data_IF_697349294173
#
_entry.id   IF_697349294173
#
_cell.length_a   1.000
_cell.length_b   1.000
_cell.length_c   1.000
_cell.angle_alpha   90.00
_cell.angle_beta   90.00
_cell.angle_gamma   90.00
#
_symmetry.space_group_name_H-M   'P 1'
#
loop_
_entity.id
_entity.type
_entity.pdbx_description
1 polymer ?
#
# COMPACT_ATOMS: atom_id res chain seq x y z
N UNK A 1 -17.83 8.89 -13.46
CA UNK A 1 -18.28 7.85 -14.28
C UNK A 1 -19.01 6.54 -13.01
N UNK A 2 -18.60 6.62 -11.87
CA UNK A 2 -19.17 5.81 -10.87
C UNK A 2 -20.91 5.83 -10.40
N UNK A 3 -21.14 7.05 -10.56
CA UNK A 3 -22.55 7.37 -10.68
C UNK A 3 -23.51 6.84 -11.65
N UNK A 4 -22.78 6.86 -12.94
CA UNK A 4 -23.92 6.11 -14.28
C UNK A 4 -23.84 4.73 -14.17
N UNK A 5 -22.69 3.99 -13.30
CA UNK A 5 -22.67 2.70 -13.19
C UNK A 5 -23.75 1.97 -12.23
N UNK A 6 -23.88 2.86 -10.88
CA UNK A 6 -24.69 2.74 -9.89
C UNK A 6 -26.42 2.90 -10.25
N UNK A 7 -26.46 3.72 -11.08
CA UNK A 7 -27.80 3.85 -11.20
C UNK A 7 -28.29 3.27 -12.62
N UNK A 8 -27.46 2.23 -13.36
CA UNK A 8 -27.88 1.46 -14.34
C UNK A 8 -28.17 0.25 -14.22
N UNK A 9 -29.21 -0.43 -13.40
CA UNK A 9 -29.72 -1.54 -13.49
C UNK A 9 -29.27 -2.47 -14.43
N UNK A 10 -29.28 -2.11 -15.56
CA UNK A 10 -29.65 -2.56 -17.16
C UNK A 10 -29.51 -2.20 -18.56
N UNK A 11 -28.30 -2.35 -19.32
CA UNK A 11 -28.19 -1.53 -20.07
C UNK A 11 -26.89 -0.95 -20.66
N UNK A 12 -26.26 0.28 -20.79
CA UNK A 12 -25.10 0.57 -20.97
C UNK A 12 -24.75 1.93 -20.50
N UNK A 13 -23.15 2.19 -20.24
CA UNK A 13 -22.53 3.23 -19.54
C UNK A 13 -21.70 3.53 -21.05
N UNK A 14 -21.36 4.32 -21.27
CA UNK A 14 -20.74 5.37 -22.53
C UNK A 14 -19.91 6.29 -22.44
N UNK A 15 -18.53 5.97 -21.90
CA UNK A 15 -17.66 7.53 -22.28
C UNK A 15 -17.22 7.52 -23.46
N UNK A 16 -17.08 8.85 -23.69
CA UNK A 16 -16.53 9.57 -25.29
C UNK A 16 -16.10 11.00 -24.90
N UNK A 17 -14.52 10.66 -25.14
CA UNK A 17 -14.02 11.69 -25.01
C UNK A 17 -13.27 12.95 -26.45
N UNK A 18 -13.96 13.69 -26.77
CA UNK A 18 -13.70 14.44 -27.94
C UNK A 18 -13.10 15.56 -27.62
N UNK A 19 -12.37 16.54 -28.83
CA UNK A 19 -11.21 17.83 -28.83
C UNK A 19 -12.04 18.28 -29.66
N UNK A 20 -13.20 19.35 -29.23
CA UNK A 20 -13.86 20.31 -29.92
C UNK A 20 -13.19 21.74 -29.42
N UNK A 21 -12.53 22.35 -30.40
CA UNK A 21 -11.83 23.42 -30.54
C UNK A 21 -10.84 23.59 -29.83
N UNK A 22 -10.08 23.27 -29.63
CA UNK A 22 -8.70 22.97 -28.55
C UNK A 22 -9.38 22.61 -27.05
N UNK A 23 -10.35 22.22 -26.84
CA UNK A 23 -11.25 21.94 -25.36
C UNK A 23 -11.54 20.44 -25.36
N UNK A 24 -10.72 19.83 -24.13
CA UNK A 24 -11.11 18.59 -24.06
C UNK A 24 -12.88 18.55 -23.62
N UNK A 25 -14.10 17.22 -24.50
CA UNK A 25 -15.11 17.38 -24.37
C UNK A 25 -15.04 15.77 -23.94
N UNK A 26 -15.42 15.62 -22.35
CA UNK A 26 -16.24 14.46 -21.85
C UNK A 26 -17.45 14.29 -22.06
N UNK A 27 -17.75 13.46 -22.31
CA UNK A 27 -19.66 12.96 -22.66
C UNK A 27 -19.98 11.42 -21.99
N UNK A 28 -20.19 11.33 -20.66
CA UNK A 28 -20.71 10.18 -19.60
C UNK A 28 -21.81 10.34 -20.21
N UNK A 29 -22.63 8.96 -20.67
CA UNK A 29 -23.76 8.60 -20.98
C UNK A 29 -23.94 7.13 -20.23
N UNK A 30 -25.03 7.44 -19.77
CA UNK A 30 -25.77 5.96 -19.11
C UNK A 30 -27.52 5.78 -19.66
N UNK A 31 -28.10 4.66 -19.69
CA UNK A 31 -29.33 4.37 -19.57
C UNK A 31 -29.61 4.03 -18.65
N UNK A 32 -29.57 4.69 -17.48
CA UNK A 32 -30.30 4.33 -16.13
C UNK A 32 -31.62 5.20 -15.50
N UNK A 33 -31.90 5.19 -14.51
CA UNK A 33 -33.20 5.33 -14.14
C UNK A 33 -33.35 6.93 -14.40
N UNK A 34 -32.13 7.88 -14.81
CA UNK A 34 -32.30 9.55 -15.35
C UNK A 34 -32.74 10.11 -14.08
N UNK A 35 -33.02 11.06 -14.28
CA UNK A 35 -33.18 12.42 -13.31
C UNK A 35 -34.39 13.16 -13.56
N UNK A 36 -34.75 13.59 -12.62
CA UNK A 36 -36.02 14.30 -12.54
C UNK A 36 -35.86 15.61 -13.18
N UNK A 37 -36.73 16.64 -13.95
CA UNK A 37 -36.34 18.12 -14.36
C UNK A 37 -36.05 18.74 -13.13
N UNK A 38 -36.67 18.90 -12.14
CA UNK A 38 -37.16 19.78 -10.79
C UNK A 38 -35.51 19.55 -10.07
N UNK A 39 -35.05 18.12 -10.34
CA UNK A 39 -33.56 17.94 -9.57
C UNK A 39 -32.12 18.39 -10.18
N UNK A 40 -32.23 18.27 -11.55
CA UNK A 40 -30.93 18.69 -12.17
C UNK A 40 -30.18 20.20 -11.85
N UNK A 41 -30.55 21.25 -11.14
CA UNK A 41 -30.17 22.18 -10.98
C UNK A 41 -29.32 21.91 -9.34
N UNK A 42 -29.82 21.22 -9.05
CA UNK A 42 -29.66 20.97 -7.26
C UNK A 42 -28.49 19.68 -7.18
N UNK A 43 -28.59 19.00 -8.14
CA UNK A 43 -27.28 17.62 -8.06
C UNK A 43 -25.90 17.67 -7.34
N UNK A 44 -25.29 19.09 -8.18
CA UNK A 44 -23.78 19.63 -7.64
C UNK A 44 -24.08 20.52 -6.51
N UNK A 45 -24.93 20.77 -6.03
CA UNK A 45 -25.33 21.06 -4.64
C UNK A 45 -24.72 19.86 -3.25
N UNK A 46 -23.89 20.61 -2.65
CA UNK A 46 -23.47 19.89 -1.47
C UNK A 46 -24.49 18.94 -0.62
N UNK A 47 -24.34 17.79 -0.08
CA UNK A 47 -25.53 16.75 -0.15
C UNK A 47 -26.86 16.90 -0.67
N UNK A 48 -27.06 17.34 -1.61
CA UNK A 48 -28.20 17.12 -2.12
C UNK A 48 -28.11 15.93 -3.31
N UNK A 49 -28.89 14.83 -2.67
CA UNK A 49 -29.86 13.89 -3.16
C UNK A 49 -31.02 13.85 -3.41
N UNK A 50 -31.03 12.88 -4.83
CA UNK A 50 -32.38 12.84 -5.70
C UNK A 50 -33.36 12.54 -5.06
N UNK A 51 -33.74 11.71 -3.88
CA UNK A 51 -35.02 11.38 -2.80
C UNK A 51 -34.48 10.84 -1.52
N UNK A 52 -34.94 10.71 -0.55
CA UNK A 52 -34.78 9.94 0.70
C UNK A 52 -34.86 8.54 0.49
N UNK A 53 -35.57 7.89 -0.36
CA UNK A 53 -36.03 6.53 -0.17
C UNK A 53 -34.50 5.93 -1.36
N UNK A 54 -33.91 6.56 -2.37
CA UNK A 54 -32.99 6.06 -2.96
C UNK A 54 -31.35 6.21 -1.77
N UNK A 55 -31.39 6.68 -0.36
CA UNK A 55 -30.10 6.51 0.34
C UNK A 55 -30.25 4.88 1.14
N UNK A 56 -31.17 4.38 1.48
CA UNK A 56 -30.87 2.88 1.44
C UNK A 56 -30.82 2.02 0.42
N UNK A 57 -30.38 2.58 -0.82
CA UNK A 57 -30.75 1.22 -1.92
C UNK A 57 -29.39 1.10 -2.83
N UNK A 58 -28.86 2.60 -2.27
CA UNK A 58 -27.64 3.09 -3.20
C UNK A 58 -26.61 3.60 -2.76
N UNK A 59 -26.32 4.34 -1.20
CA UNK A 59 -25.36 5.00 -0.50
C UNK A 59 -24.53 5.95 -1.37
N UNK A 60 -24.57 7.31 -0.64
CA UNK A 60 -23.10 8.12 -0.65
C UNK A 60 -23.59 9.22 -0.39
N UNK A 61 -22.36 10.07 0.33
CA UNK A 61 -22.21 11.18 0.66
C UNK A 61 -22.87 12.37 0.31
N UNK A 62 -23.28 12.58 -1.38
CA UNK A 62 -24.02 13.24 -1.95
C UNK A 62 -22.89 14.12 -3.00
N UNK A 63 -22.04 14.26 -2.09
CA UNK A 63 -20.74 15.34 -2.34
C UNK A 63 -19.77 15.07 -4.29
N UNK A 64 -20.18 13.48 -4.79
CA UNK A 64 -19.01 13.24 -5.68
C UNK A 64 -19.62 14.25 -6.75
N UNK A 65 -20.79 14.77 -7.46
CA UNK A 65 -21.09 15.78 -8.79
C UNK A 65 -20.49 17.38 -7.88
N UNK A 66 -20.61 17.42 -6.73
CA UNK A 66 -20.23 18.72 -6.24
C UNK A 66 -18.90 19.15 -6.45
N UNK A 67 -18.11 17.76 -5.86
CA UNK A 67 -16.41 17.95 -5.73
C UNK A 67 -16.55 18.04 -7.29
N UNK A 68 -17.13 17.26 -8.03
CA UNK A 68 -16.67 17.15 -9.91
C UNK A 68 -16.43 18.49 -10.37
N UNK A 69 -17.73 19.25 -10.11
CA UNK A 69 -18.06 20.79 -10.06
C UNK A 69 -17.04 21.87 -10.20
N UNK A 70 -16.51 21.34 -9.03
CA UNK A 70 -15.38 22.41 -8.63
C UNK A 70 -13.92 22.16 -8.73
N UNK A 71 -13.56 21.05 -9.30
CA UNK A 71 -12.83 20.41 -9.68
C UNK A 71 -12.53 21.41 -11.53
N UNK A 72 -13.40 20.74 -12.07
CA UNK A 72 -13.87 21.38 -13.38
C UNK A 72 -13.77 22.65 -13.78
N UNK A 73 -13.99 23.19 -12.47
CA UNK A 73 -14.00 25.18 -12.24
C UNK A 73 -12.65 25.64 -12.23
N UNK A 74 -12.23 24.54 -11.06
CA UNK A 74 -10.62 25.24 -10.74
C UNK A 74 -9.87 25.06 -11.54
N UNK A 75 -10.03 24.29 -13.27
CA UNK A 75 -9.42 23.53 -14.07
C UNK A 75 -9.93 24.90 -15.55
N UNK A 76 -11.06 25.93 -14.88
CA UNK A 76 -11.43 26.73 -15.70
C UNK A 76 -12.47 26.29 -16.63
N UNK A 77 -12.81 24.92 -17.08
CA UNK A 77 -13.60 24.48 -17.57
C UNK A 77 -15.50 24.81 -16.65
N UNK A 78 -16.43 23.52 -17.57
CA UNK A 78 -17.78 23.75 -17.49
C UNK A 78 -18.17 21.97 -17.88
N UNK A 79 -19.12 21.42 -15.98
CA UNK A 79 -20.08 20.69 -16.07
C UNK A 79 -21.10 21.11 -16.05
N UNK A 80 -22.01 20.24 -16.91
CA UNK A 80 -22.93 20.10 -17.78
C UNK A 80 -24.26 18.55 -17.64
N UNK A 81 -25.51 18.65 -17.26
CA UNK A 81 -25.99 17.42 -17.35
C UNK A 81 -27.59 17.63 -17.91
N UNK A 82 -27.58 16.49 -19.08
CA UNK A 82 -29.26 16.26 -19.14
C UNK A 82 -29.57 15.06 -18.95
N UNK A 83 -30.71 14.81 -18.58
CA UNK A 83 -31.11 13.60 -18.06
C UNK A 83 -32.83 13.38 -18.39
N UNK A 84 -33.58 12.73 -18.73
CA UNK A 84 -34.83 12.12 -18.41
C UNK A 84 -35.31 10.72 -17.94
N UNK A 85 -35.72 11.15 -17.11
CA UNK A 85 -36.72 9.78 -16.11
C UNK A 85 -36.83 8.60 -16.82
N UNK A 86 -36.38 7.08 -16.62
CA UNK A 86 -36.07 6.42 -17.82
C UNK A 86 -35.73 6.01 -18.65
N UNK A 87 -35.08 7.58 -19.28
CA UNK A 87 -34.37 7.21 -20.07
C UNK A 87 -32.66 7.15 -20.33
N UNK A 88 -32.41 7.58 -19.34
CA UNK A 88 -30.85 7.43 -18.64
C UNK A 88 -30.33 9.30 -18.41
N UNK A 89 -29.08 9.32 -18.29
CA UNK A 89 -28.04 10.69 -18.07
C UNK A 89 -27.09 10.81 -18.91
N UNK A 90 -27.04 11.60 -19.38
CA UNK A 90 -25.74 12.79 -20.12
C UNK A 90 -24.96 13.48 -19.33
N UNK A 91 -24.25 13.21 -18.71
CA UNK A 91 -23.32 14.78 -18.54
C UNK A 91 -21.90 14.90 -19.02
N UNK A 92 -21.96 15.94 -19.24
CA UNK A 92 -20.64 17.04 -20.29
C UNK A 92 -19.87 17.44 -19.10
N UNK A 93 -18.18 17.33 -19.86
CA UNK A 93 -17.49 17.83 -19.06
C UNK A 93 -16.71 18.46 -20.11
N UNK A 94 -16.25 20.07 -19.90
CA UNK A 94 -15.92 20.58 -20.69
C UNK A 94 -14.10 21.49 -19.92
N UNK A 95 -13.17 20.92 -20.51
CA UNK A 95 -11.96 21.76 -19.85
C UNK A 95 -11.18 21.85 -21.04
N UNK A 96 -10.59 23.58 -20.69
CA UNK A 96 -9.62 24.49 -21.29
C UNK A 96 -8.20 23.66 -21.05
N UNK A 97 -7.73 22.13 -21.69
CA UNK A 97 -6.91 21.89 -21.44
C UNK A 97 -5.97 22.58 -22.58
N UNK A 98 -4.11 23.14 -22.96
CA UNK A 98 -3.75 23.19 -24.12
C UNK A 98 -3.08 21.66 -24.40
N UNK A 99 -2.79 21.83 -25.84
CA UNK A 99 -2.41 20.21 -26.18
C UNK A 99 -1.45 20.17 -25.66
N UNK A 100 -1.26 18.76 -24.70
CA UNK A 100 0.29 18.71 -23.89
C UNK A 100 0.91 18.26 -25.15
N UNK A 101 1.90 17.84 -24.70
CA UNK A 101 3.41 16.39 -25.50
C UNK A 101 2.22 15.52 -24.80
N UNK A 102 2.04 14.64 -25.87
CA UNK A 102 1.93 13.06 -25.68
C UNK A 102 2.95 12.74 -24.36
N UNK A 103 2.56 12.38 -23.12
CA UNK A 103 3.75 11.78 -22.47
C UNK A 103 4.30 10.66 -23.52
N UNK A 104 5.70 10.88 -23.71
CA UNK A 104 6.94 10.02 -24.97
C UNK A 104 6.42 8.48 -23.69
N UNK A 105 5.56 7.79 -24.45
CA UNK A 105 5.09 6.57 -23.73
C UNK A 105 6.23 5.70 -23.17
N UNK A 106 6.31 5.79 -21.55
CA UNK A 106 7.04 5.39 -21.19
C UNK A 106 7.47 3.91 -20.98
N UNK A 107 6.00 3.24 -21.36
CA UNK A 107 6.01 2.09 -22.26
C UNK A 107 6.68 1.85 -23.17
N UNK A 108 7.54 2.50 -24.40
CA UNK A 108 8.27 2.16 -25.10
C UNK A 108 9.30 2.88 -25.66
N UNK A 109 9.59 4.15 -24.74
CA UNK A 109 10.86 4.72 -25.11
C UNK A 109 11.50 4.81 -23.40
N UNK A 110 12.10 3.47 -23.21
CA UNK A 110 13.71 2.99 -23.26
C UNK A 110 13.42 1.38 -22.85
N UNK A 111 12.84 0.43 -24.06
CA UNK A 111 13.35 -1.19 -23.46
C UNK A 111 15.16 -0.99 -23.41
N UNK A 112 15.56 -0.71 -22.13
CA UNK A 112 16.43 -0.34 -21.68
C UNK A 112 16.84 -2.04 -21.91
N UNK A 113 17.56 -1.91 -23.22
CA UNK A 113 17.71 -3.52 -23.75
C UNK A 113 19.21 -3.84 -23.09
N UNK A 114 19.41 -4.90 -21.68
CA UNK A 114 20.02 -5.32 -20.58
C UNK A 114 20.78 -6.43 -22.13
N UNK A 115 21.95 -6.94 -21.85
CA UNK A 115 22.55 -8.31 -22.50
C UNK A 115 21.69 -9.55 -21.66
N UNK A 116 21.60 -10.68 -22.26
CA UNK A 116 21.26 -11.76 -21.25
C UNK A 116 22.50 -11.81 -20.18
N UNK A 117 21.69 -11.84 -18.64
CA UNK A 117 22.19 -11.36 -17.55
C UNK A 117 22.18 -12.53 -16.55
N UNK A 118 23.03 -13.07 -16.02
CA UNK A 118 22.84 -14.12 -14.89
C UNK A 118 22.50 -13.50 -13.40
N UNK A 119 21.47 -13.89 -13.30
CA UNK A 119 21.13 -12.83 -11.98
C UNK A 119 20.37 -13.87 -10.60
N UNK A 120 21.12 -13.41 -9.08
CA UNK A 120 20.69 -14.12 -7.94
C UNK A 120 19.82 -13.05 -7.68
N UNK A 121 18.29 -14.04 -7.78
CA UNK A 121 17.27 -13.23 -6.34
C UNK A 121 16.88 -14.06 -5.37
N UNK A 122 16.97 -13.73 -4.29
CA UNK A 122 16.85 -13.87 -2.87
C UNK A 122 15.14 -13.30 -2.29
N UNK A 123 14.58 -14.33 -2.19
CA UNK A 123 13.31 -13.81 -1.38
C UNK A 123 12.57 -15.27 -0.77
N UNK A 124 12.15 -15.03 0.50
CA UNK A 124 11.48 -16.12 1.27
C UNK A 124 10.35 -16.48 0.76
N UNK A 125 9.40 -15.58 -0.01
CA UNK A 125 8.37 -16.45 -0.33
C UNK A 125 8.56 -16.42 -2.04
N UNK A 126 8.14 -18.01 -2.38
CA UNK A 126 8.39 -18.61 -3.25
C UNK A 126 7.01 -18.01 -4.58
N UNK A 127 6.55 -17.46 -4.23
CA UNK A 127 5.62 -16.88 -5.64
C UNK A 127 6.21 -15.84 -5.75
N UNK A 128 6.89 -14.93 -5.12
CA UNK A 128 7.82 -13.36 -5.64
C UNK A 128 9.17 -13.88 -6.22
N UNK A 129 9.83 -15.30 -5.80
CA UNK A 129 10.94 -16.10 -6.87
C UNK A 129 10.16 -16.41 -8.23
N UNK A 130 8.65 -17.24 -7.90
CA UNK A 130 8.21 -17.07 -9.45
C UNK A 130 8.08 -16.11 -10.42
N UNK A 131 7.59 -15.51 -9.56
CA UNK A 131 7.26 -13.51 -10.49
C UNK A 131 8.47 -13.47 -11.02
N UNK A 132 9.13 -13.20 -10.23
CA UNK A 132 11.27 -13.03 -10.77
C UNK A 132 11.34 -13.77 -11.80
N UNK A 133 11.39 -14.92 -11.71
CA UNK A 133 11.77 -16.10 -12.28
C UNK A 133 11.19 -15.81 -13.88
N UNK A 134 9.67 -15.59 -13.85
CA UNK A 134 8.93 -15.15 -15.46
C UNK A 134 9.31 -14.57 -15.79
N UNK A 135 9.73 -12.88 -15.01
CA UNK A 135 9.54 -11.88 -15.61
C UNK A 135 10.72 -11.91 -16.01
N UNK A 136 11.87 -12.09 -15.51
CA UNK A 136 13.51 -11.83 -15.63
C UNK A 136 13.76 -12.99 -17.08
N UNK A 137 13.15 -14.26 -16.98
CA UNK A 137 12.96 -15.29 -18.18
C UNK A 137 12.59 -14.24 -19.71
N UNK A 138 11.52 -13.77 -19.75
CA UNK A 138 11.04 -13.12 -20.42
C UNK A 138 11.73 -11.93 -21.26
N UNK A 139 12.55 -11.63 -20.31
CA UNK A 139 13.72 -10.63 -20.99
C UNK A 139 15.07 -11.07 -21.57
N UNK A 140 14.93 -12.70 -21.06
CA UNK A 140 16.04 -13.28 -21.67
C UNK A 140 17.42 -13.32 -20.74
N UNK A 141 16.96 -12.84 -19.49
CA UNK A 141 17.81 -13.15 -18.27
C UNK A 141 18.06 -14.86 -17.65
N UNK A 142 18.73 -15.29 -17.31
CA UNK A 142 18.91 -16.61 -16.28
C UNK A 142 18.74 -16.38 -14.87
N UNK A 143 17.68 -16.90 -14.33
CA UNK A 143 17.68 -16.55 -12.76
C UNK A 143 17.95 -17.53 -12.05
N UNK A 144 18.71 -17.75 -10.72
CA UNK A 144 18.93 -18.30 -9.52
C UNK A 144 18.32 -18.04 -8.09
N UNK A 145 17.43 -19.11 -8.21
CA UNK A 145 16.97 -18.64 -6.50
C UNK A 145 17.52 -18.72 -5.45
N UNK A 146 16.61 -18.07 -4.20
CA UNK A 146 17.93 -18.53 -3.39
C UNK A 146 16.35 -17.89 -2.09
N UNK A 147 16.34 -18.68 -1.27
CA UNK A 147 14.83 -18.49 0.19
C UNK A 147 15.47 -17.65 0.54
N UNK A 148 16.43 -17.35 1.40
CA UNK A 148 17.33 -16.58 2.41
C UNK A 148 18.68 -16.49 2.11
N UNK A 149 18.45 -15.20 2.28
CA UNK A 149 20.19 -14.77 2.72
C UNK A 149 21.34 -15.24 2.86
N UNK A 150 21.42 -16.81 3.70
CA UNK A 150 22.43 -17.41 3.97
C UNK A 150 22.67 -18.37 2.68
N UNK A 151 21.88 -18.48 2.31
CA UNK A 151 21.68 -19.47 0.46
C UNK A 151 22.23 -18.33 -0.31
N UNK A 152 21.68 -17.08 -0.36
CA UNK A 152 22.33 -16.54 -1.13
C UNK A 152 23.57 -15.84 -1.58
N UNK A 153 24.27 -15.97 0.27
CA UNK A 153 25.60 -15.81 0.03
C UNK A 153 26.41 -16.91 -0.39
N UNK A 154 25.71 -18.42 0.06
CA UNK A 154 26.36 -19.28 -0.64
C UNK A 154 26.96 -20.03 -1.68
N UNK A 155 25.68 -19.18 -2.66
CA UNK A 155 25.50 -19.36 -4.29
C UNK A 155 26.37 -18.55 -4.50
N UNK A 156 26.64 -16.47 -4.09
CA UNK A 156 27.39 -15.83 -4.35
C UNK A 156 28.86 -16.53 -5.03
N UNK A 157 29.40 -17.17 -3.14
CA UNK A 157 30.57 -17.72 -3.49
C UNK A 157 30.98 -18.89 -3.94
N UNK A 158 30.13 -19.68 -4.64
CA UNK A 158 29.87 -21.06 -5.65
C UNK A 158 29.88 -20.81 -7.32
N UNK A 159 29.27 -19.38 -7.53
CA UNK A 159 28.85 -19.19 -8.63
C UNK A 159 29.04 -17.43 -8.86
N UNK A 160 29.21 -17.07 -10.10
CA UNK A 160 29.63 -16.15 -10.68
C UNK A 160 27.85 -15.52 -11.57
N UNK A 161 27.56 -14.38 -10.86
CA UNK A 161 26.33 -13.38 -11.38
C UNK A 161 26.56 -11.96 -11.57
N UNK A 162 25.68 -11.68 -12.44
CA UNK A 162 26.13 -10.27 -12.51
C UNK A 162 24.87 -9.22 -11.90
N UNK A 163 24.33 -10.09 -11.30
CA UNK A 163 23.40 -8.71 -10.37
C UNK A 163 22.27 -9.80 -9.23
N UNK A 164 22.80 -9.19 -7.90
CA UNK A 164 21.62 -10.02 -7.00
C UNK A 164 20.03 -9.09 -6.74
N UNK A 165 19.35 -9.60 -6.87
CA UNK A 165 17.86 -9.08 -6.15
C UNK A 165 17.80 -9.43 -4.71
N UNK A 166 17.30 -8.36 -4.47
CA UNK A 166 17.74 -9.42 -2.53
C UNK A 166 16.55 -8.29 -1.94
N UNK A 167 15.74 -8.97 -1.34
CA UNK A 167 14.56 -9.07 -0.44
C UNK A 167 15.15 -8.46 0.75
N UNK A 168 15.04 -7.50 1.28
CA UNK A 168 15.39 -6.70 2.53
C UNK A 168 14.86 -7.77 3.64
N UNK A 169 13.88 -8.34 3.78
CA UNK A 169 13.59 -9.19 5.18
C UNK A 169 12.83 -10.71 4.77
N UNK A 170 14.10 -11.34 5.53
CA UNK A 170 14.08 -12.93 4.82
C UNK A 170 14.03 -13.76 6.37
N UNK A 171 14.23 -14.40 6.96
CA UNK A 171 14.35 -15.61 8.05
C UNK A 171 15.86 -15.58 8.06
N UNK A 172 16.19 -15.96 9.41
CA UNK A 172 17.53 -16.56 10.01
C UNK A 172 18.51 -14.84 9.32
N UNK A 173 18.64 -15.11 8.23
CA UNK A 173 19.60 -13.85 7.52
C UNK A 173 19.13 -12.87 7.10
N UNK A 174 18.72 -11.77 7.18
CA UNK A 174 18.10 -10.42 6.41
C UNK A 174 18.83 -10.12 4.99
N UNK A 175 18.50 -9.62 3.92
CA UNK A 175 18.84 -9.08 3.00
C UNK A 175 20.21 -7.85 3.35
N UNK A 176 19.99 -6.92 4.64
CA UNK A 176 21.21 -6.31 5.24
C UNK A 176 21.94 -6.89 5.23
N UNK A 177 21.68 -7.57 6.39
CA UNK A 177 23.19 -9.10 6.66
C UNK A 177 23.63 -9.47 5.75
N UNK A 178 22.93 -10.34 4.75
CA UNK A 178 23.43 -11.26 3.54
C UNK A 178 24.45 -10.11 2.68
N UNK A 179 23.70 -9.00 2.58
CA UNK A 179 24.47 -8.08 1.74
C UNK A 179 26.19 -7.72 2.27
N UNK A 180 25.73 -7.15 3.35
CA UNK A 180 27.17 -6.82 4.16
C UNK A 180 28.33 -8.15 4.31
N UNK A 181 27.72 -9.53 4.37
CA UNK A 181 28.74 -10.23 4.34
C UNK A 181 28.90 -11.23 2.75
N UNK A 182 27.86 -10.61 1.81
CA UNK A 182 28.65 -10.90 0.63
C UNK A 182 29.64 -9.60 0.30
N UNK A 183 29.92 -8.33 1.06
CA UNK A 183 31.07 -7.03 0.85
C UNK A 183 31.63 -7.82 1.42
N UNK A 184 31.71 -8.28 2.68
CA UNK A 184 33.02 -8.66 3.57
C UNK A 184 33.83 -9.65 2.54
N UNK A 185 32.91 -11.18 2.72
CA UNK A 185 33.68 -12.36 1.73
C UNK A 185 34.32 -11.48 0.35
N UNK A 186 33.91 -10.60 -0.80
CA UNK A 186 34.17 -10.06 -1.70
C UNK A 186 35.53 -8.78 -1.66
N UNK A 187 35.93 -8.65 -0.47
CA UNK A 187 36.98 -7.89 0.10
C UNK A 187 37.85 -8.52 0.73
N UNK A 188 38.01 -10.26 1.24
CA UNK A 188 38.60 -11.18 1.97
C UNK A 188 39.31 -11.63 0.21
N UNK A 189 38.08 -12.20 -0.29
CA UNK A 189 38.87 -12.97 -1.35
C UNK A 189 38.96 -12.06 -3.19
N UNK A 190 39.38 -10.59 -2.72
CA UNK A 190 39.35 -9.95 -3.97
C UNK A 190 38.93 -10.12 -5.20
N UNK A 191 36.99 -10.56 -4.83
CA UNK A 191 36.21 -10.91 -5.93
C UNK A 191 35.67 -9.31 -6.12
N UNK A 192 35.53 -9.13 -7.40
CA UNK A 192 34.63 -7.70 -7.93
C UNK A 192 33.17 -7.83 -7.22
N UNK A 193 32.97 -6.79 -6.86
CA UNK A 193 32.04 -6.02 -6.10
C UNK A 193 30.76 -6.74 -6.83
N UNK A 194 29.89 -6.96 -6.64
CA UNK A 194 29.09 -7.48 -7.41
C UNK A 194 27.21 -6.71 -7.36
N UNK A 195 26.52 -5.90 -8.37
CA UNK A 195 25.70 -5.05 -7.27
C UNK A 195 24.68 -5.90 -6.76
N UNK A 196 24.15 -5.22 -5.71
CA UNK A 196 22.88 -5.96 -4.72
C UNK A 196 21.53 -4.86 -5.36
N UNK A 197 20.75 -4.99 -5.80
CA UNK A 197 19.30 -4.18 -5.66
C UNK A 197 18.32 -4.61 -4.42
N UNK A 198 18.04 -4.00 -3.65
CA UNK A 198 16.80 -3.99 -3.00
C UNK A 198 15.85 -4.27 -3.18
N UNK A 199 15.37 -4.90 -2.72
CA UNK A 199 13.69 -5.25 -3.10
C UNK A 199 12.99 -5.24 -1.35
N UNK A 200 11.85 -4.30 -1.33
CA UNK A 200 11.24 -3.38 -0.06
C UNK A 200 9.52 -3.92 -0.64
N UNK A 201 8.77 -4.09 0.27
CA UNK A 201 7.37 -3.58 0.37
C UNK A 201 7.24 -2.36 0.67
N UNK A 202 8.11 -1.45 1.23
CA UNK A 202 8.04 -0.35 1.78
C UNK A 202 9.48 0.63 1.54
N UNK A 203 8.85 1.97 0.82
CA UNK A 203 9.50 2.84 0.72
C UNK A 203 9.88 4.00 1.56
N UNK A 204 10.25 3.81 2.85
CA UNK A 204 10.62 4.64 3.41
C UNK A 204 12.03 4.90 3.17
N UNK A 205 12.49 6.39 3.93
CA UNK A 205 13.51 6.79 3.60
C UNK A 205 14.59 5.96 4.54
N UNK A 206 14.01 5.60 5.65
CA UNK A 206 15.01 4.52 6.50
C UNK A 206 15.83 3.37 5.75
N UNK A 207 14.35 2.89 5.16
CA UNK A 207 14.86 1.58 4.38
C UNK A 207 15.74 2.07 3.36
N UNK A 208 16.24 2.57 2.33
CA UNK A 208 17.07 3.25 1.84
C UNK A 208 18.19 3.78 2.12
N UNK A 209 18.33 4.39 3.00
CA UNK A 209 19.50 4.48 4.30
C UNK A 209 20.24 3.23 4.46
N UNK A 210 19.52 2.26 5.37
CA UNK A 210 19.54 1.29 5.62
C UNK A 210 20.73 -0.10 4.55
N UNK A 211 19.89 0.19 3.68
CA UNK A 211 20.49 -0.71 2.21
C UNK A 211 21.81 0.04 1.64
N UNK A 212 21.49 1.30 1.36
CA UNK A 212 23.38 2.35 1.42
C UNK A 212 24.27 1.77 2.18
N UNK A 213 23.76 1.72 3.25
CA UNK A 213 24.30 1.31 4.30
C UNK A 213 24.80 0.24 4.43
N UNK A 214 24.23 -0.96 4.18
CA UNK A 214 24.75 -1.83 4.16
C UNK A 214 25.48 -2.90 2.91
N UNK A 215 25.69 -1.64 1.96
CA UNK A 215 26.62 -1.82 0.71
C UNK A 215 25.81 -2.12 -0.45
N UNK A 216 24.00 -2.12 -0.82
CA UNK A 216 23.56 -2.13 -1.59
C UNK A 216 23.64 -0.98 -2.57
N UNK A 217 22.94 -1.28 -3.80
CA UNK A 217 23.81 -0.22 -5.21
C UNK A 217 22.78 0.53 -5.48
N UNK A 218 21.44 -0.33 -5.62
CA UNK A 218 19.72 -0.05 -5.90
C UNK A 218 18.98 -0.09 -5.16
N UNK A 219 17.76 0.28 -5.44
CA UNK A 219 16.30 -0.19 -4.92
C UNK A 219 15.03 -0.14 -5.40
N UNK A 220 14.32 -1.39 -5.56
CA UNK A 220 13.15 -1.35 -6.11
C UNK A 220 11.77 -1.27 -5.24
N UNK A 221 10.91 -1.39 -5.09
CA UNK A 221 9.58 -1.20 -4.30
C UNK A 221 8.35 -2.28 -5.23
N UNK A 222 8.30 -3.38 -3.90
CA UNK A 222 6.64 -4.25 -3.82
C UNK A 222 5.64 -3.52 -4.17
N UNK A 223 4.63 -3.70 -5.13
CA UNK A 223 4.53 -4.21 -5.52
C UNK A 223 5.86 -4.63 -7.61
N UNK A 224 6.29 -5.57 -7.67
CA UNK A 224 7.30 -5.15 -8.67
C UNK A 224 6.99 -4.48 -9.92
N UNK A 225 7.22 -3.51 -10.46
CA UNK A 225 7.36 -2.94 -11.79
C UNK A 225 8.19 -3.06 -12.58
N UNK A 226 7.63 -3.96 -13.38
CA UNK A 226 9.10 -4.59 -14.42
C UNK A 226 9.92 -3.33 -14.62
N UNK A 227 9.19 -2.33 -15.60
CA UNK A 227 9.70 -1.43 -16.24
C UNK A 227 10.72 -0.50 -15.41
N UNK A 228 10.44 0.11 -14.14
CA UNK A 228 11.31 0.61 -13.20
C UNK A 228 12.30 -0.47 -12.56
N UNK A 229 11.93 -2.02 -12.22
CA UNK A 229 13.28 -2.71 -12.17
C UNK A 229 14.74 -2.91 -13.15
N UNK A 230 13.92 -2.82 -14.62
CA UNK A 230 15.09 -2.57 -15.81
C UNK A 230 15.64 -1.75 -15.94
N UNK A 231 15.11 -0.55 -15.54
CA UNK A 231 15.69 0.54 -15.79
C UNK A 231 16.76 0.61 -14.43
N UNK A 232 16.63 0.14 -13.33
CA UNK A 232 17.40 0.34 -12.24
C UNK A 232 18.71 -0.97 -12.37
N UNK A 233 18.58 -2.33 -12.60
CA UNK A 233 19.66 -2.65 -13.23
C UNK A 233 20.13 -2.55 -14.12
N UNK A 234 19.71 -1.61 -15.03
CA UNK A 234 20.62 -0.88 -15.63
C UNK A 234 21.71 0.30 -15.40
N UNK A 235 20.72 1.25 -14.46
CA UNK A 235 21.55 1.97 -13.78
C UNK A 235 23.03 1.67 -13.17
N UNK A 236 22.40 0.41 -12.75
CA UNK A 236 23.24 -0.04 -11.09
C UNK A 236 24.66 -0.83 -12.15
N UNK A 237 24.50 -1.17 -13.15
CA UNK A 237 25.15 -1.88 -14.11
C UNK A 237 26.21 -0.59 -15.09
N UNK A 238 25.58 -0.05 -15.38
CA UNK A 238 26.13 0.91 -16.74
C UNK A 238 26.83 2.19 -15.54
N UNK A 239 26.58 1.97 -14.16
CA UNK A 239 27.64 2.93 -13.39
C UNK A 239 29.38 2.35 -13.22
N UNK A 240 29.07 1.01 -13.94
CA UNK A 240 30.33 0.22 -14.20
C UNK A 240 31.32 0.10 -14.55
N UNK A 241 30.98 1.07 -15.91
CA UNK A 241 31.19 0.58 -17.32
C UNK A 241 32.65 2.23 -17.08
N UNK A 242 32.24 2.94 -16.46
CA UNK A 242 32.85 4.10 -16.06
C UNK A 242 33.82 4.50 -15.22
N UNK A 243 34.35 3.77 -14.48
CA UNK A 243 35.43 3.73 -13.25
C UNK A 243 36.97 3.85 -13.55
N UNK A 244 37.68 4.39 -14.32
CA UNK A 244 38.82 4.60 -14.49
C UNK A 244 39.28 6.16 -14.55
N UNK A 245 39.45 7.12 -13.72
CA UNK A 245 39.51 8.56 -13.42
C UNK A 245 38.63 9.31 -12.98
N UNK A 246 38.08 9.52 -11.60
CA UNK A 246 38.22 10.58 -10.75
C UNK A 246 36.77 11.75 -10.90
N UNK A 247 36.89 11.34 -9.56
CA UNK A 247 36.06 12.62 -8.56
C UNK A 247 34.52 12.45 -8.77
N UNK A 248 34.33 12.22 -7.30
CA UNK A 248 33.01 12.21 -6.78
C UNK A 248 32.49 13.65 -6.64
N UNK A 249 31.21 13.68 -7.00
CA UNK A 249 30.43 15.00 -7.28
C UNK A 249 29.26 14.69 -6.59
N UNK A 250 28.73 15.53 -5.25
CA UNK A 250 27.14 14.87 -5.06
C UNK A 250 26.24 15.79 -5.61
N UNK A 251 25.36 14.76 -6.23
CA UNK A 251 24.12 15.38 -7.00
C UNK A 251 23.25 15.54 -6.05
N UNK A 252 23.13 16.80 -5.35
CA UNK A 252 22.08 17.69 -5.05
C UNK A 252 21.28 17.87 -6.20
N UNK A 253 20.01 17.88 -5.89
CA UNK A 253 18.89 17.48 -7.02
C UNK A 253 17.54 16.92 -6.67
N UNK A 254 16.99 17.28 -5.17
CA UNK A 254 15.87 16.19 -5.37
C UNK A 254 14.61 16.87 -6.18
N UNK A 255 14.37 16.57 -7.25
CA UNK A 255 13.18 16.42 -8.14
C UNK A 255 12.33 15.45 -7.38
N UNK A 256 11.43 15.62 -6.20
CA UNK A 256 9.82 15.18 -5.66
C UNK A 256 9.53 14.57 -6.55
N UNK A 257 9.01 13.37 -6.56
CA UNK A 257 8.45 12.46 -7.56
C UNK A 257 6.94 12.67 -6.90
N UNK A 258 6.01 13.18 -7.93
CA UNK A 258 4.59 12.87 -7.57
C UNK A 258 3.98 11.65 -7.36
N UNK A 259 3.95 11.17 -5.59
CA UNK A 259 3.53 10.19 -5.71
C UNK A 259 1.84 10.10 -5.89
N UNK A 260 1.17 9.98 -6.84
CA UNK A 260 -0.13 9.85 -7.24
C UNK A 260 -0.25 8.99 -8.98
N UNK A 261 -0.37 7.67 -8.84
CA UNK A 261 -1.25 6.71 -9.24
C UNK A 261 -2.20 6.65 -8.33
N UNK A 262 -3.34 7.24 -8.17
CA UNK A 262 -4.56 6.69 -7.49
C UNK A 262 -5.54 6.19 -8.50
N UNK A 263 -5.23 4.93 -8.91
CA UNK A 263 -6.30 4.39 -9.93
C UNK A 263 -7.46 4.06 -8.91
N UNK A 264 -8.31 5.37 -9.24
CA UNK A 264 -10.01 4.80 -8.47
C UNK A 264 -10.92 3.86 -8.60
N UNK A 265 -9.82 2.92 -8.02
CA UNK A 265 -11.06 1.06 -8.39
C UNK A 265 -11.83 1.41 -7.77
N UNK A 266 -13.18 1.36 -8.63
CA UNK A 266 -14.18 1.15 -8.12
C UNK A 266 -15.01 0.10 -6.65
N UNK A 267 -15.11 0.67 -5.78
CA UNK A 267 -15.45 0.05 -4.29
C UNK A 267 -15.95 -1.28 -4.15
N UNK A 268 -15.16 -2.20 -5.22
CA UNK A 268 -15.80 -3.88 -5.48
C UNK A 268 -14.76 -4.71 -5.87
N UNK A 269 -13.48 -4.32 -6.48
CA UNK A 269 -12.78 -5.47 -6.76
C UNK A 269 -11.91 -5.46 -5.79
N UNK A 270 -11.68 -6.87 -5.33
CA UNK A 270 -10.36 -7.42 -4.35
C UNK A 270 -9.04 -7.22 -5.08
N UNK A 271 -9.28 -7.30 -6.54
CA UNK A 271 -8.33 -7.89 -7.49
C UNK A 271 -7.78 -7.05 -8.59
N UNK A 272 -6.42 -6.50 -8.95
CA UNK A 272 -6.61 -5.56 -10.13
C UNK A 272 -5.74 -6.49 -11.05
N UNK A 273 -6.99 -6.69 -11.94
CA UNK A 273 -6.44 -8.03 -13.14
C UNK A 273 -5.95 -7.39 -14.03
N UNK A 274 -5.60 -6.31 -14.22
CA UNK A 274 -4.91 -4.88 -15.39
C UNK A 274 -3.48 -5.48 -14.62
N UNK A 275 -3.16 -5.08 -13.63
CA UNK A 275 -1.63 -5.00 -13.15
C UNK A 275 -1.15 -7.00 -13.06
N UNK A 276 -1.91 -7.70 -12.75
CA UNK A 276 -1.74 -8.84 -12.58
C UNK A 276 -1.84 -9.62 -14.06
N UNK A 277 -2.00 -9.45 -14.68
CA UNK A 277 -2.05 -9.83 -16.35
C UNK A 277 -0.46 -8.89 -16.80
N UNK A 278 -0.37 -8.08 -16.71
CA UNK A 278 1.04 -8.08 -16.65
C UNK A 278 2.54 -8.62 -16.25
N UNK A 279 2.17 -8.62 -15.03
CA UNK A 279 3.28 -9.25 -13.57
C UNK A 279 3.45 -10.73 -14.37
N UNK A 280 2.12 -11.22 -14.40
CA UNK A 280 2.05 -12.83 -14.48
C UNK A 280 2.08 -13.20 -15.85
N UNK A 281 1.77 -12.52 -16.66
CA UNK A 281 1.62 -12.53 -18.43
C UNK A 281 0.51 -13.17 -19.19
N UNK A 282 -0.24 -13.98 -17.95
CA UNK A 282 -1.46 -14.77 -18.14
C UNK A 282 -2.78 -15.09 -17.15
N UNK A 283 -3.55 -14.93 -17.40
CA UNK A 283 -4.78 -15.40 -16.40
C UNK A 283 -4.38 -16.42 -15.28
N UNK A 284 -3.94 -17.90 -16.78
CA UNK A 284 -3.96 -19.24 -15.74
C UNK A 284 -2.92 -19.03 -14.95
N UNK A 285 -1.43 -18.65 -15.35
CA UNK A 285 -0.72 -18.49 -14.41
C UNK A 285 -0.69 -17.54 -12.87
N UNK A 286 -1.77 -16.61 -12.88
CA UNK A 286 -2.23 -15.86 -12.41
C UNK A 286 -2.82 -16.15 -10.97
N UNK A 287 -3.94 -17.24 -11.50
CA UNK A 287 -4.44 -18.08 -10.87
C UNK A 287 -3.89 -19.48 -10.33
N UNK A 288 -3.21 -20.08 -10.81
CA UNK A 288 -2.25 -20.89 -10.09
C UNK A 288 -1.31 -20.35 -9.00
N UNK A 289 -1.03 -18.82 -9.44
CA UNK A 289 -0.28 -18.07 -8.41
C UNK A 289 -1.16 -17.40 -7.09
N UNK A 290 -2.47 -17.66 -7.21
CA UNK A 290 -3.29 -17.35 -6.64
C UNK A 290 -3.77 -18.71 -5.51
N UNK A 291 -3.76 -19.49 -6.28
CA UNK A 291 -4.19 -20.68 -5.20
C UNK A 291 -3.36 -21.22 -5.08
N UNK A 292 -1.69 -21.15 -4.74
CA UNK A 292 -1.27 -21.81 -3.96
C UNK A 292 -0.99 -20.60 -3.19
N UNK A 293 -0.67 -19.02 -3.46
CA UNK A 293 -0.97 -18.11 -1.92
C UNK A 293 -1.75 -18.66 -1.19
N UNK A 294 -2.94 -18.78 -1.32
CA UNK A 294 -3.86 -19.10 -0.97
C UNK A 294 -4.36 -20.02 0.50
N UNK A 295 -3.25 -21.56 -0.54
CA UNK A 295 -3.40 -22.30 0.37
C UNK A 295 -2.30 -22.29 1.38
N UNK A 296 -1.01 -21.50 1.25
CA UNK A 296 -0.28 -21.28 2.19
C UNK A 296 -0.36 -20.02 2.72
N UNK A 297 -1.31 -19.31 2.93
CA UNK A 297 -1.94 -18.25 3.75
C UNK A 297 -2.95 -18.62 4.75
N UNK A 298 -3.16 -20.47 4.53
CA UNK A 298 -3.83 -21.10 5.17
C UNK A 298 -3.27 -21.90 6.25
N UNK A 299 -1.94 -21.81 5.89
CA UNK A 299 -0.92 -22.38 7.36
C UNK A 299 -0.63 -21.57 8.31
N UNK A 300 -0.42 -20.12 7.74
CA UNK A 300 0.02 -19.31 8.54
C UNK A 300 -0.85 -18.13 9.67
N UNK A 301 -2.61 -18.20 9.25
CA UNK A 301 -3.49 -17.49 10.07
C UNK A 301 -3.06 -18.40 11.87
N UNK A 302 -2.94 -19.94 12.09
CA UNK A 302 -2.46 -20.22 13.09
C UNK A 302 -1.30 -19.75 13.91
N UNK A 303 -0.43 -19.85 12.91
CA UNK A 303 0.90 -19.47 13.69
C UNK A 303 0.97 -17.76 13.65
N UNK A 304 0.05 -16.90 13.48
CA UNK A 304 -0.06 -15.25 13.66
C UNK A 304 -0.98 -15.26 15.13
N UNK A 305 -1.53 -16.32 15.38
CA UNK A 305 -2.52 -16.54 16.42
C UNK A 305 -1.67 -16.56 17.39
N UNK A 306 -0.72 -17.96 17.49
CA UNK A 306 0.10 -18.04 18.40
C UNK A 306 1.06 -17.28 18.88
N UNK A 307 1.79 -16.52 17.48
CA UNK A 307 2.67 -15.70 17.94
C UNK A 307 1.85 -14.04 18.57
N UNK A 308 0.74 -14.01 18.81
CA UNK A 308 0.11 -13.05 18.92
C UNK A 308 -0.14 -13.46 20.39
N UNK A 309 -0.34 -14.47 20.76
CA UNK A 309 -0.63 -15.43 22.53
C UNK A 309 0.55 -15.27 23.13
N UNK A 310 1.64 -15.07 22.20
CA UNK A 310 3.04 -15.39 22.77
C UNK A 310 3.77 -14.03 22.90
N UNK A 311 3.35 -13.07 22.37
CA UNK A 311 3.97 -11.69 22.71
C UNK A 311 4.93 -11.55 21.71
N UNK A 312 5.52 -12.13 20.89
CA UNK A 312 6.39 -12.80 19.46
C UNK A 312 6.07 -11.11 18.57
N UNK A 313 5.59 -10.00 19.11
CA UNK A 313 5.28 -9.33 18.04
C UNK A 313 6.28 -8.74 16.64
N UNK A 314 7.85 -8.84 17.05
CA UNK A 314 8.52 -8.63 15.94
C UNK A 314 7.91 -9.66 15.04
N UNK A 315 8.38 -11.38 15.13
CA UNK A 315 7.76 -11.93 14.26
C UNK A 315 6.50 -12.09 13.63
N UNK A 316 5.40 -11.84 14.60
CA UNK A 316 4.36 -11.53 14.08
C UNK A 316 4.24 -10.78 12.91
N UNK A 317 5.15 -9.14 13.09
CA UNK A 317 5.05 -8.60 12.06
C UNK A 317 5.69 -8.50 10.61
N UNK A 318 7.11 -9.50 10.74
CA UNK A 318 7.52 -9.80 10.06
C UNK A 318 7.03 -10.81 9.25
N UNK A 319 5.85 -11.97 9.91
CA UNK A 319 5.07 -12.64 8.89
C UNK A 319 3.58 -11.81 7.83
N UNK A 320 3.32 -10.62 8.77
CA UNK A 320 1.85 -9.48 8.08
C UNK A 320 3.19 -8.90 6.77
N UNK A 321 4.46 -8.34 6.73
CA UNK A 321 4.91 -8.08 6.28
C UNK A 321 5.14 -8.93 4.85
N UNK A 322 5.50 -10.04 5.03
CA UNK A 322 5.86 -10.87 3.86
C UNK A 322 3.91 -11.44 3.16
N UNK A 323 3.03 -11.50 3.88
CA UNK A 323 1.60 -11.51 3.04
C UNK A 323 1.55 -10.48 2.26
N UNK A 324 1.78 -9.70 2.70
CA UNK A 324 1.76 -7.86 2.08
C UNK A 324 2.05 -7.40 0.85
N UNK A 325 3.47 -8.07 0.95
CA UNK A 325 4.70 -7.94 -0.47
C UNK A 325 4.13 -9.31 -1.05
N UNK A 326 3.96 -10.48 -0.63
CA UNK A 326 3.56 -11.13 -1.76
C UNK A 326 2.19 -10.91 -2.36
N UNK A 327 1.34 -10.54 -1.54
CA UNK A 327 -0.33 -10.03 -1.90
C UNK A 327 -0.11 -8.98 -2.82
N UNK A 328 0.63 -8.12 -2.69
CA UNK A 328 0.82 -6.81 -3.77
C UNK A 328 1.24 -7.54 -5.42
N UNK A 329 2.45 -8.30 -4.76
CA UNK A 329 3.18 -8.77 -6.61
C UNK A 329 1.65 -10.34 -7.36
N UNK A 330 0.67 -10.37 -6.38
CA UNK A 330 -0.16 -11.35 -6.93
C UNK A 330 -1.30 -10.13 -7.31
N UNK A 331 -1.54 -8.64 -7.30
CA UNK A 331 -2.28 -7.97 -7.76
C UNK A 331 -3.44 -7.84 -6.82
N UNK A 332 -3.82 -8.50 -5.45
CA UNK A 332 -5.10 -8.44 -4.81
C UNK A 332 -5.04 -7.35 -3.86
N UNK A 333 -5.63 -6.10 -4.33
CA UNK A 333 -6.05 -4.88 -3.94
C UNK A 333 -6.44 -5.06 -2.33
N UNK A 334 -7.20 -5.76 -2.05
CA UNK A 334 -7.72 -5.63 -0.46
C UNK A 334 -6.69 -6.11 0.57
N UNK A 335 -6.00 -7.31 0.22
CA UNK A 335 -4.97 -7.68 1.29
C UNK A 335 -3.99 -6.97 1.88
N UNK A 336 -3.72 -5.90 1.27
CA UNK A 336 -2.71 -4.42 1.66
C UNK A 336 -3.92 -3.57 2.56
N UNK A 337 -5.06 -3.54 2.24
CA UNK A 337 -6.21 -3.20 3.49
C UNK A 337 -6.73 -4.11 4.82
N UNK A 338 -6.45 -5.47 4.58
CA UNK A 338 -6.84 -6.39 5.22
C UNK A 338 -5.69 -6.06 6.57
N UNK A 339 -4.51 -5.78 6.52
CA UNK A 339 -3.50 -5.99 7.27
C UNK A 339 -3.52 -4.50 7.96
N UNK A 340 -3.83 -3.61 7.45
CA UNK A 340 -4.52 -2.26 8.04
C UNK A 340 -5.16 -2.25 9.63
N UNK A 341 -5.61 -3.63 10.06
CA UNK A 341 -6.37 -4.56 10.82
C UNK A 341 -5.15 -5.07 11.86
N UNK A 342 -3.62 -5.11 11.18
CA UNK A 342 -2.71 -5.79 12.05
C UNK A 342 -1.34 -4.53 11.74
N UNK A 343 -1.62 -3.33 12.83
CA UNK A 343 -1.90 -3.54 14.24
C UNK A 343 -2.71 -3.16 15.20
N UNK A 344 -4.30 -3.69 14.78
CA UNK A 344 -4.68 -2.99 16.19
C UNK A 344 -4.68 -4.26 17.68
N UNK A 345 -3.54 -4.72 17.47
CA UNK A 345 -3.45 -5.97 18.86
C UNK A 345 -2.15 -5.36 19.21
N UNK A 346 -1.62 -4.59 19.28
CA UNK A 346 -0.39 -4.34 19.98
C UNK A 346 -0.47 -2.62 21.11
N UNK A 347 -1.71 -2.23 21.27
CA UNK A 347 -2.00 -2.01 22.73
C UNK A 347 -1.56 -2.38 24.57
N UNK A 348 -1.91 -3.97 23.88
CA UNK A 348 -2.03 -4.64 25.36
C UNK A 348 -1.04 -4.69 25.94
N UNK A 349 0.15 -4.81 25.82
CA UNK A 349 1.89 -4.87 25.71
C UNK A 349 2.23 -4.20 26.25
N UNK A 350 2.50 -2.80 25.05
CA UNK A 350 2.56 -1.63 25.77
C UNK A 350 2.34 -1.32 27.42
N UNK A 351 0.84 -0.99 27.66
CA UNK A 351 0.59 -0.40 28.56
C UNK A 351 0.94 -0.88 30.01
N UNK A 352 1.41 -2.58 30.13
CA UNK A 352 2.05 -2.69 31.41
C UNK A 352 3.35 -2.48 31.60
N UNK A 353 3.93 -1.97 30.76
CA UNK A 353 5.19 -1.13 30.76
C UNK A 353 5.68 0.44 31.18
N UNK A 354 4.31 0.75 30.49
CA UNK A 354 4.28 2.27 30.96
C UNK A 354 4.15 3.06 32.27
N UNK A 355 4.30 2.59 33.29
CA UNK A 355 4.15 2.45 34.70
C UNK A 355 3.46 3.86 34.99
N UNK A 356 2.25 3.80 34.96
CA UNK A 356 1.05 4.95 34.93
C UNK A 356 0.58 4.62 35.97
N UNK A 357 0.28 6.06 37.01
CA UNK A 357 -0.41 6.04 38.04
C UNK A 357 -1.61 5.45 37.87
N UNK A 358 -2.36 5.34 39.06
CA UNK A 358 -3.97 4.96 39.47
C UNK A 358 -4.93 6.28 38.57
N UNK A 359 -4.68 7.09 38.89
CA UNK A 359 -4.95 8.99 38.62
C UNK A 359 -4.93 8.84 37.15
N UNK A 360 -3.34 8.84 36.28
CA UNK A 360 -3.48 8.72 34.85
C UNK A 360 -4.45 7.65 33.96
N UNK A 361 -4.48 6.62 35.05
CA UNK A 361 -5.29 5.38 34.27
C UNK A 361 -6.91 5.56 33.93
N UNK A 362 -7.20 6.89 34.49
CA UNK A 362 -8.42 6.86 34.94
C UNK A 362 -8.51 8.26 33.97
N UNK A 363 -8.11 8.95 33.74
CA UNK A 363 -7.92 9.38 33.08
C UNK A 363 -7.67 9.73 31.73
N UNK A 364 -6.91 8.49 31.26
CA UNK A 364 -6.90 7.88 29.99
C UNK A 364 -8.02 7.36 29.46
N UNK A 365 -8.67 6.57 30.61
CA UNK A 365 -10.15 5.80 30.47
C UNK A 365 -11.04 6.80 29.79
N UNK A 366 -11.66 7.87 30.72
CA UNK A 366 -12.00 9.50 30.53
C UNK A 366 -12.59 9.69 29.08
N UNK A 367 -10.71 10.21 28.60
CA UNK A 367 -10.73 10.66 27.43
C UNK A 367 -11.04 9.50 26.49
N UNK A 368 -10.38 7.92 26.62
CA UNK A 368 -11.21 7.14 25.10
C UNK A 368 -12.51 7.13 25.32
N UNK A 369 -13.38 7.11 26.25
CA UNK A 369 -14.74 6.96 26.40
C UNK A 369 -15.15 8.45 25.69
N UNK A 370 -14.92 9.63 26.25
CA UNK A 370 -15.65 10.91 25.22
C UNK A 370 -15.33 10.56 23.99
N UNK A 371 -13.67 10.35 23.44
CA UNK A 371 -13.57 10.02 21.74
C UNK A 371 -14.36 9.00 21.35
N UNK A 372 -14.59 7.98 21.88
CA UNK A 372 -15.62 6.46 21.34
C UNK A 372 -17.30 7.28 21.46
N UNK A 373 -17.27 8.11 22.55
CA UNK A 373 -18.76 8.77 21.54
C UNK A 373 -19.26 9.59 20.84
N UNK A 374 -18.23 10.80 20.50
CA UNK A 374 -18.15 11.37 19.45
C UNK A 374 -18.02 10.96 18.35
N UNK A 375 -16.79 9.81 18.12
CA UNK A 375 -16.55 8.86 16.67
C UNK A 375 -17.76 8.10 16.26
N UNK A 376 -18.35 7.76 17.36
CA UNK A 376 -19.93 7.11 17.63
C UNK A 376 -20.91 7.93 16.65
N UNK A 377 -20.87 9.48 17.30
CA UNK A 377 -21.49 10.76 16.72
C UNK A 377 -21.01 11.34 14.98
N UNK A 378 -20.14 10.79 14.85
CA UNK A 378 -19.38 11.12 13.44
C UNK A 378 -18.84 12.64 13.83
N UNK A 379 -18.45 12.56 14.97
CA UNK A 379 -17.60 14.09 14.90
C UNK A 379 -16.02 13.48 15.50
N UNK A 380 -15.21 14.22 16.16
CA UNK A 380 -14.01 14.31 16.84
C UNK A 380 -13.76 15.28 17.64
N UNK A 381 -13.42 14.85 19.19
CA UNK A 381 -13.43 15.16 20.61
C UNK A 381 -12.13 15.69 20.57
N UNK A 382 -11.44 16.67 20.10
CA UNK A 382 -9.94 17.42 19.88
C UNK A 382 -9.39 17.68 21.06
N UNK A 383 -10.59 17.48 22.29
CA UNK A 383 -9.56 17.85 23.86
C UNK A 383 -9.44 16.38 24.46
N UNK A 384 -10.38 15.28 24.14
CA UNK A 384 -9.94 14.01 24.35
C UNK A 384 -8.81 13.43 23.53
N UNK A 385 -8.82 13.81 22.22
CA UNK A 385 -7.76 13.20 21.32
C UNK A 385 -6.46 14.12 21.93
N UNK A 386 -6.27 15.23 22.38
CA UNK A 386 -5.11 16.06 22.81
C UNK A 386 -4.46 15.56 24.43
N UNK A 387 -5.67 15.00 25.41
CA UNK A 387 -5.25 14.29 26.36
C UNK A 387 -4.71 13.35 26.39
N UNK A 388 -5.43 12.04 25.50
CA UNK A 388 -4.59 10.89 25.16
C UNK A 388 -3.57 11.02 24.68
N UNK A 389 -2.77 11.84 23.68
CA UNK A 389 -1.46 12.29 23.07
C UNK A 389 -0.13 12.85 24.46
N UNK A 390 -0.85 13.09 25.60
CA UNK A 390 -0.60 14.00 26.36
C UNK A 390 -0.11 12.60 27.63
N UNK A 391 -0.93 11.82 27.26
CA UNK A 391 -0.93 10.68 28.50
C UNK A 391 -0.36 9.13 28.28
N UNK A 392 -0.25 9.35 27.19
CA UNK A 392 0.09 8.12 26.31
C UNK A 392 1.44 8.08 25.32
N UNK A 393 2.28 7.24 25.56
CA UNK A 393 3.11 7.24 24.48
C UNK A 393 3.12 7.44 23.15
N UNK A 394 3.82 8.48 22.07
CA UNK A 394 3.50 8.46 20.87
C UNK A 394 2.77 7.33 20.39
N UNK A 395 3.69 6.10 20.04
CA UNK A 395 3.36 4.92 19.83
C UNK A 395 2.32 4.81 19.67
N UNK A 396 2.01 4.79 21.09
CA UNK A 396 0.39 3.98 21.08
C UNK A 396 -0.75 4.59 20.65
N UNK A 397 -0.80 6.42 20.45
CA UNK A 397 -1.60 7.12 20.01
C UNK A 397 -1.55 7.28 18.32
N UNK A 398 -0.25 7.17 17.94
CA UNK A 398 0.00 7.30 16.20
C UNK A 398 -1.03 6.39 15.33
N UNK A 399 -1.57 5.45 15.44
CA UNK A 399 -2.64 3.94 14.95
C UNK A 399 -3.82 5.14 15.01
N UNK A 400 -4.12 5.60 16.20
CA UNK A 400 -5.17 6.30 16.41
C UNK A 400 -5.74 7.56 15.56
N UNK A 401 -4.29 8.12 15.88
CA UNK A 401 -4.00 9.86 14.95
C UNK A 401 -4.05 9.23 13.66
N UNK A 402 -3.53 8.02 13.02
CA UNK A 402 -3.34 8.23 11.64
C UNK A 402 -5.07 7.71 11.21
N UNK A 403 -5.56 6.78 11.73
CA UNK A 403 -6.88 6.88 11.29
C UNK A 403 -7.85 8.11 11.33
N UNK A 404 -7.53 9.05 12.31
CA UNK A 404 -8.48 10.26 12.55
C UNK A 404 -8.35 11.15 11.53
N UNK A 405 -6.36 11.57 11.18
CA UNK A 405 -5.77 11.96 9.92
C UNK A 405 -6.88 11.58 8.96
N UNK A 406 -7.07 10.64 8.39
CA UNK A 406 -7.82 9.39 7.16
C UNK A 406 -9.18 9.54 7.30
N UNK A 407 -9.63 10.36 8.18
CA UNK A 407 -11.26 10.99 8.55
C UNK A 407 -12.05 9.27 8.14
N UNK A 408 -11.37 8.22 8.97
CA UNK A 408 -11.79 6.93 9.01
C UNK A 408 -12.02 6.89 10.23
N UNK A 409 -13.73 6.95 10.99
CA UNK A 409 -14.32 6.60 11.96
C UNK A 409 -14.50 5.52 12.67
N UNK A 410 -14.83 4.74 11.77
CA UNK A 410 -14.57 3.79 12.19
C UNK A 410 -13.70 2.28 12.02
N UNK A 411 -12.45 2.93 11.70
CA UNK A 411 -11.28 2.88 12.39
C UNK A 411 -10.55 3.19 13.89
N UNK A 412 -11.08 4.52 13.29
CA UNK A 412 -10.43 5.59 14.95
C UNK A 412 -11.33 4.85 15.77
N UNK A 413 -12.66 4.28 15.75
CA UNK A 413 -13.60 3.97 16.89
C UNK A 413 -13.18 2.54 17.49
N UNK A 414 -12.63 1.52 16.16
CA UNK A 414 -12.05 0.22 16.55
C UNK A 414 -10.71 0.46 17.41
N UNK A 415 -9.56 1.38 17.00
CA UNK A 415 -8.09 1.97 17.56
C UNK A 415 -8.92 2.62 18.93
N UNK A 416 -9.43 3.32 19.45
CA UNK A 416 -9.97 3.68 20.83
C UNK A 416 -10.74 2.59 21.63
N UNK A 417 -11.29 1.62 20.81
CA UNK A 417 -11.95 0.85 22.00
C UNK A 417 -11.09 -0.20 22.37
N UNK A 418 -9.89 -0.71 21.13
CA UNK A 418 -8.85 -1.56 21.67
C UNK A 418 -7.74 -0.74 22.46
N UNK A 419 -8.10 0.36 22.69
CA UNK A 419 -7.13 0.93 23.44
C UNK A 419 -7.87 0.90 25.02
N UNK A 420 -8.93 1.11 24.65
CA UNK A 420 -9.67 1.03 26.28
C UNK A 420 -9.65 -0.17 26.89
N UNK A 421 -9.56 -1.12 26.17
CA UNK A 421 -9.53 -2.64 26.25
C UNK A 421 -8.66 -2.98 27.27
N UNK A 422 -7.20 -2.48 26.13
CA UNK A 422 -6.04 -2.62 26.89
C UNK A 422 -5.14 -2.08 28.59
N UNK A 423 -6.15 -0.58 28.98
CA UNK A 423 -5.74 -0.11 30.04
C UNK A 423 -6.45 -0.68 31.55
N UNK A 424 -7.59 -1.58 30.88
CA UNK A 424 -9.13 -2.07 31.79
C UNK A 424 -8.25 -3.54 32.38
N UNK A 425 -7.35 -3.98 31.64
CA UNK A 425 -6.96 -5.50 31.98
C UNK A 425 -6.10 -5.54 33.17
N UNK A 426 -5.59 -4.60 33.79
CA UNK A 426 -4.28 -4.51 34.63
C UNK A 426 -5.29 -4.28 36.63
N UNK A 427 -6.42 -4.56 36.41
CA UNK A 427 -6.40 -4.09 37.77
C UNK A 427 -7.31 -5.22 38.62
N UNK A 428 -7.14 -6.36 37.83
CA UNK A 428 -7.60 -7.92 38.41
C UNK A 428 -7.00 -8.86 38.97
N UNK A 429 -5.80 -8.61 38.76
CA UNK A 429 -4.78 -9.52 38.97
C UNK A 429 -3.99 -9.67 40.37
N UNK A 430 -4.44 -8.51 41.25
CA UNK A 430 -3.59 -7.60 42.47
C UNK A 430 -4.78 -8.05 43.64
N UNK A 431 -5.78 -8.89 43.58
CA UNK A 431 -6.47 -8.70 45.02
C UNK A 431 -6.78 -10.36 44.85
N UNK A 432 -5.55 -10.99 45.81
CA UNK A 432 -6.01 -12.09 46.28
C UNK A 432 -4.72 -12.15 47.30
N UNK A 433 -4.57 -12.25 48.52
CA UNK A 433 -3.74 -12.55 49.63
C UNK A 433 -3.36 -14.01 49.66
N UNK A 434 -1.94 -14.53 49.93
CA UNK A 434 -1.84 -15.74 50.03
C UNK A 434 -2.44 -16.22 51.64
N UNK A 435 -3.32 -16.77 51.30
CA UNK A 435 -3.69 -17.81 52.77
C UNK A 435 -2.39 -17.92 53.12
N UNK A 436 -1.76 -17.82 54.44
CA UNK A 436 -1.08 -18.13 55.07
C UNK A 436 -2.03 -19.48 56.49
N UNK A 437 -1.21 -20.77 55.88
CA UNK A 437 -1.59 -21.38 56.65
C UNK A 437 -1.00 -21.32 58.16
N UNK A 438 -2.10 -21.60 59.16
CA UNK A 438 -1.52 -21.81 60.83
C UNK A 438 -2.39 -22.38 61.22
N UNK A 439 -3.24 -22.72 61.83
CA UNK A 439 -3.64 -23.20 63.46
C UNK A 439 -3.79 -24.51 62.85
#
# INVERSE_FOLDING_TARGET
MGNAVKFTERGHVQLRVNDEQCRLHLTIQDTGIGIAQDKLERIFDPFAQADASTTRRFGGTGLGTTISRQLVQLMGGAISVSSREGEGTQFHVQLPLPIGQAPIDEAVASAVQLPPLHILAADDVPQNLELLQVVMQRHGHQVVSASDGLQALQLRQTQAFDIILMDLQMPHMDGLQASMAIRAWEAEHQQPRIPVIALSASVLEQDRRASDAAGMDGFAAKPLEQHKLLQEMARVLQGRTVSESGKHQPAAGASAVPAVLAHAAAESEVVDWHTGLQLWGSEAALRTAWSRFLNEQHSRVPELQSLSQHGDWDTALAVVHRMRGAAGNLALLRSAEVTSAAPALAPAAIAAEAGLSAAARTQVQEALQALTEALQGGEIDSEALQQLQQLLPEAMVAALQAAIDMFGFDQALQCAQALASSVSTSSDSERKPPHAAQA
#
